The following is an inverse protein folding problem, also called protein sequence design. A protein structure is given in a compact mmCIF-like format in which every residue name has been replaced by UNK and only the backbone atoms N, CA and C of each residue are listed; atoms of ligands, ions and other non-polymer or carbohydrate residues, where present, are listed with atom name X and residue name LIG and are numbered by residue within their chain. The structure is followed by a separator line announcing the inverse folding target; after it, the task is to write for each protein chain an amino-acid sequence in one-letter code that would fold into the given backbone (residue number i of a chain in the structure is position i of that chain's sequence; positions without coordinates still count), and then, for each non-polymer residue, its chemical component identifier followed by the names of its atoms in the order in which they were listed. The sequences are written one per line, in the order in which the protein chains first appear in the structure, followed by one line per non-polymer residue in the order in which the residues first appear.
data_IF_646586824505
#
_entry.id   IF_646586824505
#
_cell.length_a   1.000
_cell.length_b   1.000
_cell.length_c   1.000
_cell.angle_alpha   90.00
_cell.angle_beta   90.00
_cell.angle_gamma   90.00
#
_symmetry.space_group_name_H-M   'P 1'
#
loop_
_entity.id
_entity.type
_entity.pdbx_description
1 polymer ?
#
# COMPACT_ATOMS: atom_id res chain seq x y z
N UNK A 1 -0.21 -15.86 -8.98
CA UNK A 1 0.28 -14.92 -8.73
C UNK A 1 -0.71 -13.94 -8.20
N UNK A 2 -2.13 -14.00 -8.22
CA UNK A 2 -3.46 -13.35 -7.16
C UNK A 2 -3.49 -13.85 -6.01
N UNK A 3 -3.58 -15.30 -5.48
CA UNK A 3 -3.64 -15.51 -4.33
C UNK A 3 -2.08 -15.17 -3.64
N UNK A 4 -0.74 -15.61 -4.25
CA UNK A 4 0.31 -14.92 -4.12
C UNK A 4 0.32 -13.72 -2.86
N UNK A 5 -0.26 -12.42 -3.42
CA UNK A 5 -0.41 -11.34 -3.43
C UNK A 5 -1.29 -11.49 -2.08
N UNK A 6 -2.08 -11.68 -2.38
CA UNK A 6 -3.18 -11.98 -1.38
C UNK A 6 -2.76 -12.21 -0.18
N UNK A 7 -1.99 -12.81 0.23
CA UNK A 7 -0.94 -14.08 1.31
C UNK A 7 0.06 -12.97 1.98
N UNK A 8 0.65 -12.79 1.01
CA UNK A 8 1.87 -11.55 1.46
C UNK A 8 0.98 -10.51 2.20
N UNK A 9 -0.28 -9.78 1.21
CA UNK A 9 -0.86 -9.06 1.95
C UNK A 9 -1.70 -9.27 3.37
N UNK A 10 -2.21 -10.82 3.43
CA UNK A 10 -2.33 -10.93 4.45
C UNK A 10 -1.07 -11.26 6.03
N UNK A 11 -0.16 -11.42 5.58
CA UNK A 11 0.96 -11.73 6.52
C UNK A 11 1.51 -10.23 7.23
N UNK A 12 1.78 -9.31 5.45
CA UNK A 12 1.91 -7.75 6.29
C UNK A 12 0.45 -7.21 7.35
N UNK A 13 -0.47 -7.59 7.10
CA UNK A 13 -1.89 -7.33 8.09
C UNK A 13 -1.55 -8.11 9.09
N UNK A 14 -1.18 -9.40 9.44
CA UNK A 14 -0.97 -10.27 10.60
C UNK A 14 0.19 -9.31 11.44
N UNK A 15 1.39 -8.40 11.12
CA UNK A 15 2.45 -8.12 11.18
C UNK A 15 3.94 -9.04 11.32
N UNK A 16 3.68 -10.16 10.33
CA UNK A 16 4.45 -10.90 9.93
C UNK A 16 5.42 -9.99 9.57
N UNK A 17 5.63 -8.79 9.21
CA UNK A 17 6.74 -7.94 8.19
C UNK A 17 5.72 -6.27 8.59
N UNK A 18 6.31 -5.90 9.13
CA UNK A 18 6.02 -4.23 9.03
C UNK A 18 6.40 -2.64 7.82
N UNK A 19 7.60 -3.97 6.57
CA UNK A 19 7.61 -2.72 5.58
C UNK A 19 7.11 -4.05 4.29
N UNK A 20 6.31 -3.02 3.44
CA UNK A 20 5.98 -3.78 2.15
C UNK A 20 6.07 -2.44 1.30
N UNK A 21 6.93 -3.54 0.36
CA UNK A 21 8.13 -2.72 -0.88
C UNK A 21 6.98 -3.40 -2.17
N UNK A 22 6.35 -1.97 -3.56
CA UNK A 22 5.40 -2.11 -4.63
C UNK A 22 5.53 -1.42 -5.69
N UNK A 23 5.33 -1.90 -6.78
CA UNK A 23 5.42 -0.56 -8.00
C UNK A 23 3.62 -0.60 -8.08
N UNK A 24 3.48 0.79 -8.89
CA UNK A 24 1.81 0.59 -8.48
C UNK A 24 1.09 -0.12 -9.94
N UNK A 25 1.67 -0.99 -10.46
CA UNK A 25 1.41 -2.21 -11.42
C UNK A 25 1.07 -3.46 -10.46
N UNK A 26 1.41 -3.36 -9.15
CA UNK A 26 1.37 -4.55 -7.91
C UNK A 26 0.02 -4.55 -7.15
N UNK A 27 0.12 -3.21 -6.85
CA UNK A 27 -0.82 -2.55 -6.06
C UNK A 27 -2.04 -2.41 -6.92
N UNK A 28 -2.50 -2.26 -8.00
CA UNK A 28 -3.87 -2.42 -8.25
C UNK A 28 -4.93 -4.05 -8.06
N UNK A 29 -5.79 -3.32 -7.51
CA UNK A 29 -6.83 -4.78 -7.35
C UNK A 29 -6.70 -5.41 -5.99
N UNK A 30 -5.38 -4.63 -5.13
CA UNK A 30 -5.06 -5.07 -4.09
C UNK A 30 -5.83 -3.81 -2.92
N UNK A 31 -6.78 -4.20 -2.02
CA UNK A 31 -7.05 -3.25 -0.92
C UNK A 31 -5.88 -3.15 0.24
N UNK A 32 -4.99 -2.42 -0.23
CA UNK A 32 -4.11 -1.44 0.83
C UNK A 32 -4.40 -1.59 2.29
N UNK A 33 -4.17 -1.67 3.43
CA UNK A 33 -4.71 -1.17 4.60
C UNK A 33 -4.31 -0.16 5.22
N UNK A 34 -4.57 0.59 5.75
CA UNK A 34 -4.39 1.95 6.26
C UNK A 34 -2.96 1.51 7.04
N UNK A 35 -1.98 2.21 6.38
CA UNK A 35 -0.67 2.08 6.76
C UNK A 35 -0.37 3.09 7.60
N UNK A 36 0.66 3.27 8.41
CA UNK A 36 0.69 4.66 8.76
C UNK A 36 1.57 5.41 8.49
N UNK A 37 2.82 4.79 7.27
CA UNK A 37 3.13 5.83 6.48
C UNK A 37 3.49 5.31 4.94
N UNK A 38 3.57 6.60 4.21
CA UNK A 38 3.61 6.11 2.67
C UNK A 38 5.24 6.61 2.12
N UNK A 39 5.88 5.91 1.43
CA UNK A 39 7.20 6.70 1.20
C UNK A 39 7.47 6.36 -0.58
N UNK A 40 7.01 7.46 -1.30
CA UNK A 40 7.55 7.20 -2.89
C UNK A 40 9.14 7.34 -2.81
N UNK A 41 9.06 5.94 -3.42
CA UNK A 41 10.30 6.06 -4.17
C UNK A 41 10.94 7.16 -5.27
N UNK A 42 9.99 6.31 -6.04
CA UNK A 42 9.94 7.52 -7.44
C UNK A 42 9.13 8.33 -7.41
N UNK A 43 8.94 9.41 -7.99
CA UNK A 43 7.61 10.43 -8.08
C UNK A 43 6.89 10.02 -9.04
N UNK A 44 5.53 9.58 -8.64
CA UNK A 44 5.21 9.31 -10.01
C UNK A 44 4.75 10.36 -11.23
N UNK A 45 4.44 9.51 -12.06
CA UNK A 45 3.89 10.33 -13.83
C UNK A 45 3.13 11.45 -13.78
N UNK A 46 1.79 11.37 -12.46
CA UNK A 46 0.76 12.41 -12.59
C UNK A 46 0.89 12.56 -11.22
N UNK A 47 0.04 13.39 -10.63
CA UNK A 47 -0.71 14.09 -9.27
C UNK A 47 -1.96 13.10 -8.88
N UNK A 48 -2.80 11.91 -10.01
CA UNK A 48 -3.89 11.45 -9.63
C UNK A 48 -3.08 9.69 -9.07
N UNK A 49 -2.02 9.58 -9.72
CA UNK A 49 -0.96 8.92 -9.29
C UNK A 49 -0.38 8.78 -7.46
N UNK A 50 -0.14 10.46 -7.73
CA UNK A 50 -0.21 10.53 -6.11
C UNK A 50 -0.53 10.89 -5.73
N UNK A 51 -1.80 11.42 -5.09
CA UNK A 51 -2.91 10.89 -4.37
C UNK A 51 -3.19 9.76 -4.28
N UNK A 52 -3.52 8.68 -5.14
CA UNK A 52 -3.90 7.48 -4.80
C UNK A 52 -2.91 6.74 -4.01
N UNK A 53 -1.66 7.18 -3.97
CA UNK A 53 -0.83 6.44 -3.19
C UNK A 53 -0.48 6.60 -1.57
N UNK A 54 -0.92 8.30 -2.12
CA UNK A 54 -0.93 8.87 -0.37
C UNK A 54 -1.83 8.58 0.37
N UNK A 55 -2.98 8.26 -0.24
CA UNK A 55 -4.45 7.93 0.25
C UNK A 55 -4.52 6.70 1.39
N UNK A 56 -3.41 5.84 1.04
CA UNK A 56 -3.28 4.75 1.57
C UNK A 56 -3.01 4.70 2.91
N UNK A 57 -2.55 5.87 3.73
CA UNK A 57 -2.03 6.39 4.93
C UNK A 57 -3.44 7.67 5.11
N UNK A 58 -3.39 8.31 6.93
CA UNK A 58 -4.06 9.21 6.94
C UNK A 58 -5.50 9.15 6.59
N UNK A 59 -6.02 8.09 7.22
CA UNK A 59 -7.42 8.28 6.67
C UNK A 59 -7.40 8.23 8.81
N UNK A 60 -8.76 8.88 9.06
CA UNK A 60 -9.23 9.82 10.68
C UNK A 60 -9.63 8.81 11.19
N UNK A 61 -9.30 7.94 12.40
CA UNK A 61 -10.59 7.06 13.04
C UNK A 61 -9.46 6.30 13.97
N UNK A 62 -7.84 5.98 13.71
CA UNK A 62 -7.10 5.08 14.11
C UNK A 62 -5.59 6.18 15.24
N UNK A 63 -6.38 6.54 16.45
CA UNK A 63 -5.25 6.89 17.36
C UNK A 63 -4.84 6.34 18.07
#
# INVERSE_FOLDING_TARGET
MQEERKKIFQDFRSDKFSVLVATSLVARGLDFPSVNLVINFDMPPDIEQYIHRIGRTGRIGRS
#
